data_IF_424292178391
#
_entry.id   IF_424292178391
#
_cell.length_a   1.000
_cell.length_b   1.000
_cell.length_c   1.000
_cell.angle_alpha   90.00
_cell.angle_beta   90.00
_cell.angle_gamma   90.00
#
_symmetry.space_group_name_H-M   'P 1'
#
loop_
_entity.id
_entity.type
_entity.pdbx_description
1 polymer ?
#
# COMPACT_ATOMS: atom_id res chain seq x y z
N UNK A 1 16.31 -10.55 -11.76
CA UNK A 1 16.54 -9.90 -10.73
C UNK A 1 16.05 -8.58 -10.82
N UNK A 2 15.08 -8.06 -11.17
CA UNK A 2 15.34 -6.15 -11.73
C UNK A 2 14.82 -5.34 -10.64
N UNK A 3 14.67 -5.82 -9.29
CA UNK A 3 14.37 -5.17 -8.25
C UNK A 3 15.79 -4.27 -7.93
N UNK A 4 16.54 -5.35 -7.53
CA UNK A 4 18.54 -5.76 -6.94
C UNK A 4 19.03 -4.87 -7.96
N UNK A 5 18.82 -5.08 -9.47
CA UNK A 5 19.28 -4.38 -9.89
C UNK A 5 19.77 -2.87 -10.67
N UNK A 6 18.28 -2.44 -10.02
CA UNK A 6 18.23 -0.97 -10.03
C UNK A 6 18.59 0.01 -8.61
N UNK A 7 19.46 -0.95 -8.11
CA UNK A 7 20.32 -0.61 -7.25
C UNK A 7 21.81 -1.13 -6.78
N UNK A 8 22.07 -1.76 -8.41
CA UNK A 8 23.36 -2.24 -8.76
C UNK A 8 23.91 -3.82 -7.52
N UNK A 9 22.70 -4.14 -6.75
CA UNK A 9 22.69 -5.33 -5.95
C UNK A 9 22.67 -6.56 -6.91
N UNK A 10 23.91 -7.36 -6.93
CA UNK A 10 24.19 -8.85 -7.81
C UNK A 10 23.41 -9.94 -7.43
N UNK A 11 23.41 -9.86 -5.77
CA UNK A 11 22.99 -11.04 -4.72
C UNK A 11 21.96 -10.90 -4.18
N UNK A 12 21.16 -12.23 -3.76
CA UNK A 12 19.93 -11.94 -3.22
C UNK A 12 20.57 -11.83 -1.88
N UNK A 13 21.68 -12.31 -1.49
CA UNK A 13 22.09 -12.59 0.05
C UNK A 13 22.70 -10.72 0.54
N UNK A 14 22.97 -10.13 -0.25
CA UNK A 14 23.23 -9.05 -0.10
C UNK A 14 22.42 -8.01 0.22
N UNK A 15 20.85 -8.48 -0.64
CA UNK A 15 20.04 -7.42 -0.37
C UNK A 15 18.71 -7.85 0.64
N UNK A 16 19.12 -9.32 1.60
CA UNK A 16 18.63 -9.56 2.35
C UNK A 16 18.90 -8.65 3.64
N UNK A 17 17.93 -7.90 4.43
CA UNK A 17 17.88 -7.36 5.48
C UNK A 17 19.10 -5.94 5.12
N UNK A 18 18.84 -5.39 4.10
CA UNK A 18 19.67 -4.52 3.75
C UNK A 18 18.39 -3.14 3.89
N UNK A 19 17.24 -3.66 3.82
CA UNK A 19 16.12 -2.47 4.23
C UNK A 19 16.33 -1.41 2.70
N UNK A 20 16.28 -1.86 1.65
CA UNK A 20 16.36 -0.60 0.71
C UNK A 20 15.05 -0.50 0.11
N UNK A 21 14.46 0.40 0.83
CA UNK A 21 12.72 1.00 0.42
C UNK A 21 13.01 2.88 1.61
N UNK A 22 11.82 3.19 1.20
CA UNK A 22 11.63 4.47 2.55
C UNK A 22 10.50 4.35 2.95
N UNK A 23 10.12 4.34 3.79
CA UNK A 23 8.84 4.26 4.95
C UNK A 23 7.86 5.38 4.44
N UNK A 24 7.18 5.46 4.21
CA UNK A 24 5.98 6.74 3.80
C UNK A 24 4.40 6.94 4.31
N UNK A 25 4.19 7.94 5.34
CA UNK A 25 3.20 7.39 5.84
C UNK A 25 3.23 6.45 7.05
N UNK A 26 4.02 5.99 8.12
CA UNK A 26 4.31 5.17 8.63
C UNK A 26 5.07 5.97 9.74
N UNK A 27 4.25 5.82 11.30
CA UNK A 27 4.32 6.94 12.31
C UNK A 27 6.29 6.41 12.95
N UNK A 28 6.80 7.09 13.13
CA UNK A 28 8.34 6.47 13.68
C UNK A 28 8.28 5.40 14.79
N UNK A 29 7.29 5.13 15.82
CA UNK A 29 7.40 4.51 16.75
C UNK A 29 7.18 2.91 15.88
N UNK A 30 6.72 2.67 14.94
CA UNK A 30 6.71 1.76 14.32
C UNK A 30 7.56 1.22 13.85
N UNK A 31 8.37 2.54 12.91
CA UNK A 31 9.51 2.20 12.38
C UNK A 31 10.69 1.54 12.65
N UNK A 32 10.71 2.45 14.18
CA UNK A 32 11.73 2.13 15.06
C UNK A 32 12.01 0.84 16.13
N UNK A 33 11.15 0.26 15.48
CA UNK A 33 10.42 -0.77 16.53
C UNK A 33 10.81 -2.32 15.18
N UNK A 34 10.41 -1.76 14.23
CA UNK A 34 9.90 -3.24 13.26
C UNK A 34 10.76 -2.85 11.96
N UNK A 35 10.87 -1.80 11.96
CA UNK A 35 11.93 -2.12 10.64
C UNK A 35 12.73 -0.93 10.78
N UNK A 36 13.87 -0.78 11.94
CA UNK A 36 15.06 -0.10 12.52
C UNK A 36 15.89 0.14 11.54
N UNK A 37 16.40 1.34 11.37
CA UNK A 37 17.13 1.96 10.88
C UNK A 37 16.35 2.63 9.66
N UNK A 38 15.27 2.67 9.09
CA UNK A 38 14.11 2.61 7.91
C UNK A 38 14.24 4.12 7.93
N UNK A 39 14.41 4.61 7.00
CA UNK A 39 13.73 6.03 6.80
C UNK A 39 12.25 6.27 6.67
N UNK A 40 12.15 7.69 7.33
CA UNK A 40 10.55 7.75 7.33
C UNK A 40 10.69 9.16 7.62
N UNK A 41 9.79 10.08 6.62
CA UNK A 41 10.42 11.43 6.84
C UNK A 41 9.14 11.92 6.64
N UNK A 42 7.99 11.72 6.08
CA UNK A 42 6.63 12.09 6.29
C UNK A 42 5.84 10.51 7.33
N UNK A 43 5.65 11.07 8.21
CA UNK A 43 5.06 9.98 9.95
C UNK A 43 3.63 9.96 9.24
N UNK A 44 3.21 9.35 9.92
CA UNK A 44 1.31 8.45 9.91
C UNK A 44 1.23 7.50 10.48
N UNK A 45 0.72 6.70 10.06
CA UNK A 45 0.12 5.51 10.91
C UNK A 45 0.93 5.16 12.10
N UNK A 46 0.07 4.46 12.79
CA UNK A 46 0.26 3.78 13.94
C UNK A 46 0.09 2.86 14.36
N UNK A 47 0.78 1.59 14.43
CA UNK A 47 0.07 -0.02 14.65
C UNK A 47 -1.20 -0.03 14.80
N UNK A 48 -2.25 0.82 15.54
CA UNK A 48 -3.59 0.66 16.06
C UNK A 48 -4.37 0.97 14.62
N UNK A 49 -4.14 2.06 14.36
CA UNK A 49 -4.17 2.12 12.87
C UNK A 49 -4.19 1.25 11.58
N UNK A 50 -2.83 0.96 11.54
CA UNK A 50 -2.67 -0.57 10.52
C UNK A 50 -3.79 -1.79 11.01
N UNK A 51 -3.86 -1.99 12.18
CA UNK A 51 -4.80 -2.98 13.07
C UNK A 51 -6.04 -2.85 12.37
N UNK A 52 -6.56 -1.63 12.57
CA UNK A 52 -7.56 -1.11 12.29
C UNK A 52 -8.36 -1.01 10.53
N UNK A 53 -6.92 -0.62 9.80
CA UNK A 53 -7.17 -1.13 8.49
C UNK A 53 -7.48 -2.21 7.39
N UNK A 54 -6.61 -3.57 8.65
CA UNK A 54 -6.52 -4.97 8.54
C UNK A 54 -7.80 -5.71 8.61
N UNK A 55 -8.62 -4.81 9.76
CA UNK A 55 -9.41 -5.38 10.37
C UNK A 55 -10.83 -5.25 9.74
N UNK A 56 -11.12 -3.77 8.88
CA UNK A 56 -11.70 -3.13 8.00
C UNK A 56 -12.02 -4.04 6.67
N UNK A 57 -10.76 -5.07 6.48
CA UNK A 57 -10.21 -5.61 5.13
C UNK A 57 -10.66 -7.11 5.67
N UNK A 58 -10.62 -7.57 6.58
CA UNK A 58 -10.90 -9.02 7.34
C UNK A 58 -12.72 -9.01 7.22
N UNK A 59 -13.04 -8.10 7.50
CA UNK A 59 -14.91 -7.72 7.63
C UNK A 59 -15.57 -8.23 6.40
N UNK A 60 -14.53 -7.77 5.43
CA UNK A 60 -15.55 -7.39 4.04
C UNK A 60 -14.88 -8.96 3.28
N UNK A 61 -13.67 -9.37 3.54
CA UNK A 61 -13.63 -10.78 2.99
C UNK A 61 -14.11 -11.77 3.89
N UNK A 62 -14.63 -12.13 5.16
CA UNK A 62 -15.33 -12.85 6.01
C UNK A 62 -16.15 -11.98 6.83
N UNK A 63 -17.51 -12.02 6.30
CA UNK A 63 -18.47 -11.38 6.75
C UNK A 63 -19.87 -12.51 7.71
N UNK A 64 -19.75 -11.88 8.73
CA UNK A 64 -21.21 -13.05 9.66
C UNK A 64 -22.17 -13.54 9.07
N UNK A 65 -22.41 -12.82 8.00
CA UNK A 65 -23.95 -13.39 7.27
C UNK A 65 -23.50 -13.52 5.61
N UNK A 66 -23.82 -14.43 5.18
CA UNK A 66 -23.55 -15.12 3.98
C UNK A 66 -24.01 -13.96 3.14
N UNK A 67 -23.15 -13.33 2.05
CA UNK A 67 -23.58 -12.20 1.29
C UNK A 67 -23.66 -13.18 -0.18
N UNK A 68 -24.70 -13.32 -0.97
CA UNK A 68 -25.02 -13.53 -1.87
C UNK A 68 -24.01 -13.78 -3.39
N UNK A 69 -23.20 -12.29 -3.27
CA UNK A 69 -22.75 -12.18 -4.62
C UNK A 69 -20.69 -11.77 -3.45
N UNK A 70 -20.22 -13.05 -3.91
CA UNK A 70 -18.77 -12.90 -3.91
C UNK A 70 -17.97 -12.16 -4.61
N UNK A 71 -18.10 -11.07 -5.36
CA UNK A 71 -16.80 -10.71 -6.06
C UNK A 71 -15.98 -9.44 -5.33
N UNK A 72 -14.71 -9.04 -6.01
CA UNK A 72 -14.21 -8.85 -5.91
C UNK A 72 -14.29 -7.12 -6.73
N UNK A 73 -13.95 -6.04 -5.67
CA UNK A 73 -14.47 -4.87 -5.65
C UNK A 73 -13.72 -4.25 -7.45
N UNK A 74 -14.13 -3.72 -8.30
CA UNK A 74 -13.72 -3.53 -9.47
C UNK A 74 -11.97 -2.57 -9.53
N UNK A 75 -12.16 -2.24 -8.50
CA UNK A 75 -10.69 -1.63 -8.18
C UNK A 75 -10.87 -0.17 -9.18
N UNK A 76 -9.46 -0.17 -9.62
CA UNK A 76 -9.44 1.06 -10.22
C UNK A 76 -7.91 1.80 -9.94
N UNK A 77 -6.79 0.90 -9.11
CA UNK A 77 -5.58 1.64 -8.94
C UNK A 77 -4.77 2.14 -10.24
N UNK A 78 -4.89 1.47 -10.85
CA UNK A 78 -4.09 1.57 -12.53
C UNK A 78 -4.54 2.47 -13.28
N UNK A 79 -5.78 2.13 -13.45
CA UNK A 79 -6.96 2.74 -14.72
C UNK A 79 -8.19 3.90 -13.88
N UNK A 80 -8.59 4.64 -13.98
CA UNK A 80 -9.46 5.36 -13.81
C UNK A 80 -11.40 4.48 -14.09
N UNK A 81 -11.71 4.47 -13.15
CA UNK A 81 -13.19 3.33 -13.40
C UNK A 81 -13.65 4.66 -12.78
N UNK A 82 -15.01 4.77 -13.16
CA UNK A 82 -16.09 5.38 -12.91
C UNK A 82 -16.69 5.34 -11.03
N UNK A 83 -16.41 4.28 -10.50
CA UNK A 83 -16.76 3.90 -9.37
C UNK A 83 -15.55 3.25 -8.47
N UNK A 84 -14.24 3.46 -8.99
CA UNK A 84 -12.89 3.47 -8.55
C UNK A 84 -12.36 4.65 -7.44
N UNK A 85 -10.85 4.20 -7.86
CA UNK A 85 -10.09 5.23 -7.26
C UNK A 85 -9.68 6.57 -7.73
N UNK A 86 -9.69 7.55 -6.73
CA UNK A 86 -9.73 8.78 -7.99
C UNK A 86 -8.68 9.13 -8.30
N UNK A 87 -8.59 9.11 -9.77
CA UNK A 87 -7.70 9.68 -10.44
C UNK A 87 -7.23 11.29 -11.13
N UNK A 88 -5.99 12.18 -10.97
CA UNK A 88 -6.16 13.07 -10.94
C UNK A 88 -6.81 13.48 -12.61
N UNK A 89 -6.11 12.09 -13.53
CA UNK A 89 -6.87 12.65 -14.84
C UNK A 89 -7.88 11.49 -15.29
N UNK A 90 -8.96 12.21 -15.40
CA UNK A 90 -9.99 11.60 -15.59
C UNK A 90 -10.93 12.12 -17.12
N UNK A 91 -12.11 11.38 -17.14
CA UNK A 91 -12.88 12.08 -18.59
C UNK A 91 -13.27 13.46 -18.41
N UNK A 92 -13.69 13.68 -16.89
CA UNK A 92 -14.49 15.37 -16.52
C UNK A 92 -13.22 16.25 -17.13
N UNK A 93 -12.27 15.88 -15.99
CA UNK A 93 -10.97 16.78 -16.32
C UNK A 93 -10.51 17.21 -17.18
N UNK A 94 -10.24 16.00 -18.21
CA UNK A 94 -9.65 15.74 -19.55
C UNK A 94 -10.89 16.75 -20.16
N UNK A 95 -12.17 16.81 -20.53
CA UNK A 95 -13.20 17.75 -21.41
C UNK A 95 -12.86 19.17 -20.96
N UNK A 96 -12.12 19.41 -19.40
CA UNK A 96 -12.33 20.90 -19.34
C UNK A 96 -11.00 21.40 -19.38
N UNK A 97 -10.07 21.02 -19.90
CA UNK A 97 -8.83 21.24 -20.56
C UNK A 97 -8.51 21.65 -21.96
#
# INVERSE_FOLDING_TARGET
LKIFSKMGISTLQSYHGAQIFEALGIHKSVVDKYFTGTVSRIQGLTLDDIAKEVLIRHRIGYPQREIPIQMLDVGGVYQWKQRGEKHLFNPETISLL
#
